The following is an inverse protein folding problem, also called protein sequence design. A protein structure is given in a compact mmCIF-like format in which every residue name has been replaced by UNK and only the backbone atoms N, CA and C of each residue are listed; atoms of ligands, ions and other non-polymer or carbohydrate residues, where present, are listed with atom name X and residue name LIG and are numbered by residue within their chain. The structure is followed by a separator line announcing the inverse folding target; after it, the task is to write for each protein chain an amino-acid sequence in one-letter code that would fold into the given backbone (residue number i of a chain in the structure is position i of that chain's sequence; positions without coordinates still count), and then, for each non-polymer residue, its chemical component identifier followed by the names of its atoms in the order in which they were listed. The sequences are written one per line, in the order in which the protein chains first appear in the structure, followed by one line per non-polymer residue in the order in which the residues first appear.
data_IF_142987614515
#
_entry.id   IF_142987614515
#
_cell.length_a   1.000
_cell.length_b   1.000
_cell.length_c   1.000
_cell.angle_alpha   90.00
_cell.angle_beta   90.00
_cell.angle_gamma   90.00
#
_symmetry.space_group_name_H-M   'P 1'
#
loop_
_entity.id
_entity.type
_entity.pdbx_description
1 polymer ?
#
# COMPACT_ATOMS: atom_id res chain seq x y z
N UNK A 1 35.95 -32.44 8.58
CA UNK A 1 34.75 -31.48 8.75
C UNK A 1 35.05 -29.74 8.16
N UNK A 2 34.76 -29.88 7.04
CA UNK A 2 34.92 -28.64 6.92
C UNK A 2 34.21 -27.70 7.54
N UNK A 3 35.31 -26.25 7.71
CA UNK A 3 34.44 -25.27 9.01
C UNK A 3 33.37 -24.22 8.15
N UNK A 4 33.26 -24.16 7.36
CA UNK A 4 31.82 -23.35 6.26
C UNK A 4 31.08 -24.74 5.56
N UNK A 5 29.98 -24.17 5.55
CA UNK A 5 28.47 -24.61 4.49
C UNK A 5 29.27 -24.24 3.04
N UNK A 6 28.92 -25.60 2.01
CA UNK A 6 29.02 -24.37 0.85
C UNK A 6 28.50 -23.38 0.81
N UNK A 7 27.04 -22.50 1.07
CA UNK A 7 26.52 -21.42 1.20
C UNK A 7 27.52 -20.20 2.00
N UNK A 8 27.65 -20.64 2.84
CA UNK A 8 29.04 -19.88 3.64
C UNK A 8 30.03 -19.72 2.85
N UNK A 9 30.55 -20.03 2.38
CA UNK A 9 32.29 -20.68 1.56
C UNK A 9 31.67 -19.65 0.33
N UNK A 10 30.12 -19.29 -0.23
CA UNK A 10 29.47 -18.72 -1.36
C UNK A 10 29.92 -17.02 -0.59
N UNK A 11 28.69 -16.97 -0.03
CA UNK A 11 28.98 -15.27 0.55
C UNK A 11 30.38 -15.10 0.57
N UNK A 12 31.43 -15.57 1.43
CA UNK A 12 32.78 -15.58 2.08
C UNK A 12 33.37 -14.86 0.67
N UNK A 13 33.12 -15.90 -0.51
CA UNK A 13 33.88 -15.64 -2.05
C UNK A 13 33.37 -14.15 -2.28
N UNK A 14 31.97 -13.97 -2.04
CA UNK A 14 31.45 -12.78 -2.74
C UNK A 14 31.28 -11.35 -1.71
N UNK A 15 32.13 -11.49 -0.34
CA UNK A 15 31.99 -10.25 0.54
C UNK A 15 31.98 -9.13 0.00
N UNK A 16 32.98 -8.80 -0.86
CA UNK A 16 32.89 -7.29 -1.39
C UNK A 16 31.47 -7.18 -2.63
N UNK A 17 31.21 -8.10 -2.78
CA UNK A 17 29.88 -7.54 -3.82
C UNK A 17 28.56 -7.67 -2.79
N UNK A 18 28.35 -8.65 -1.82
CA UNK A 18 27.77 -8.12 -0.75
C UNK A 18 27.98 -6.71 0.25
N UNK A 19 29.14 -6.16 0.58
CA UNK A 19 29.35 -5.13 1.05
C UNK A 19 28.69 -3.86 -0.04
N UNK A 20 28.92 -3.77 -1.36
CA UNK A 20 28.47 -2.97 -2.20
C UNK A 20 27.12 -2.79 -2.27
N UNK A 21 26.25 -4.12 -2.33
CA UNK A 21 24.74 -4.07 -1.97
C UNK A 21 24.42 -3.60 -1.05
N UNK A 22 25.34 -3.98 0.27
CA UNK A 22 24.58 -3.27 1.26
C UNK A 22 24.70 -1.78 1.23
N UNK A 23 25.67 -1.28 0.61
CA UNK A 23 26.11 0.73 0.33
C UNK A 23 25.22 0.89 0.15
N UNK A 24 24.01 0.03 -1.52
CA UNK A 24 23.13 0.76 -2.28
C UNK A 24 21.86 0.54 -2.08
N UNK A 25 21.51 -0.15 -0.99
CA UNK A 25 19.90 -0.83 -0.72
C UNK A 25 19.38 0.55 0.17
N UNK A 26 19.93 1.55 0.54
CA UNK A 26 19.58 2.84 1.43
C UNK A 26 19.25 3.73 -0.19
N UNK A 27 19.64 4.00 -1.09
CA UNK A 27 19.70 4.29 -2.26
C UNK A 27 18.44 3.86 -3.21
N UNK A 28 18.45 2.68 -2.92
CA UNK A 28 17.24 1.86 -3.27
C UNK A 28 16.31 2.23 -2.98
N UNK A 29 15.92 1.94 -1.64
CA UNK A 29 15.20 2.77 -0.57
C UNK A 29 13.92 4.08 -1.28
N UNK A 30 14.99 4.93 -0.93
CA UNK A 30 15.01 6.47 -1.45
C UNK A 30 14.27 5.88 -2.64
N UNK A 31 14.92 5.79 -3.79
CA UNK A 31 14.30 5.92 -4.93
C UNK A 31 12.58 5.31 -5.17
N UNK A 32 12.28 4.41 -3.92
CA UNK A 32 10.88 3.68 -3.93
C UNK A 32 10.38 4.58 -3.33
N UNK A 33 10.79 5.60 -1.96
CA UNK A 33 9.89 6.66 -1.66
C UNK A 33 9.56 7.43 -2.64
N UNK A 34 10.53 8.25 -3.71
CA UNK A 34 10.49 9.32 -4.60
C UNK A 34 9.27 8.97 -5.43
N UNK A 35 9.70 7.54 -6.07
CA UNK A 35 8.46 6.87 -7.08
C UNK A 35 6.77 6.16 -6.06
N UNK A 36 6.85 6.73 -4.98
CA UNK A 36 5.57 6.42 -4.38
C UNK A 36 5.02 7.79 -4.08
N UNK A 37 5.61 8.83 -3.85
CA UNK A 37 5.62 10.08 -3.56
C UNK A 37 5.02 10.97 -4.77
N UNK A 38 5.58 10.63 -6.08
CA UNK A 38 5.12 10.80 -7.48
C UNK A 38 3.83 10.32 -7.77
N UNK A 39 3.00 9.13 -7.31
CA UNK A 39 1.80 8.66 -7.26
C UNK A 39 0.58 9.69 -7.59
N UNK A 40 1.18 10.99 -6.42
CA UNK A 40 0.06 12.01 -5.99
C UNK A 40 -0.03 12.56 -7.65
N UNK A 41 0.72 12.81 -8.50
CA UNK A 41 0.68 13.76 -9.54
C UNK A 41 0.01 13.15 -10.70
N UNK A 42 -0.46 11.99 -10.48
CA UNK A 42 -1.44 10.81 -11.81
C UNK A 42 -2.95 10.71 -10.53
N UNK A 43 -2.70 11.21 -9.64
CA UNK A 43 -4.52 11.06 -8.40
C UNK A 43 -4.81 12.30 -8.86
N UNK A 44 -4.29 13.44 -8.49
CA UNK A 44 -4.74 14.63 -8.83
C UNK A 44 -5.47 14.84 -10.23
N UNK A 45 -5.21 14.26 -11.46
CA UNK A 45 -5.43 14.46 -12.43
C UNK A 45 -6.94 13.65 -12.86
N UNK A 46 -7.32 12.83 -11.56
CA UNK A 46 -8.60 11.92 -11.55
C UNK A 46 -9.65 12.89 -11.22
N UNK A 47 -10.67 12.57 -11.36
CA UNK A 47 -12.02 13.90 -11.62
C UNK A 47 -12.92 13.42 -9.68
N UNK A 48 -12.30 12.09 -9.26
CA UNK A 48 -13.03 11.96 -8.02
C UNK A 48 -12.06 12.27 -7.01
N UNK A 49 -10.69 13.38 -7.11
CA UNK A 49 -9.97 13.70 -6.56
C UNK A 49 -10.60 15.30 -5.82
N UNK A 50 -11.06 16.10 -6.55
CA UNK A 50 -12.02 16.90 -6.15
C UNK A 50 -12.96 16.58 -5.08
N UNK A 51 -13.21 15.83 -4.12
CA UNK A 51 -14.29 15.32 -3.48
C UNK A 51 -13.43 15.88 -1.87
N UNK A 52 -12.08 16.62 -1.90
CA UNK A 52 -11.72 16.89 -0.79
C UNK A 52 -10.80 15.71 -0.45
N UNK A 53 -10.26 14.87 -1.16
CA UNK A 53 -9.19 14.05 -1.37
C UNK A 53 -7.39 14.15 -1.20
N UNK A 54 -7.19 14.05 -0.03
CA UNK A 54 -6.07 14.52 0.03
C UNK A 54 -4.61 13.06 -0.11
N UNK A 55 -3.52 12.99 -0.16
CA UNK A 55 -2.60 12.00 -0.37
C UNK A 55 -1.21 12.39 0.63
N UNK A 56 -1.06 11.54 1.41
CA UNK A 56 0.16 11.17 2.20
C UNK A 56 0.54 10.03 2.09
N UNK A 57 2.22 10.44 2.24
CA UNK A 57 3.39 9.58 1.71
C UNK A 57 3.82 9.78 3.34
N UNK A 58 4.11 8.63 3.99
CA UNK A 58 4.81 7.94 5.02
C UNK A 58 5.69 7.35 5.14
N UNK A 59 6.77 7.38 5.91
CA UNK A 59 8.22 7.33 6.20
C UNK A 59 8.42 6.25 5.03
N UNK A 60 8.62 6.73 4.12
CA UNK A 60 9.11 6.55 2.18
C UNK A 60 8.50 4.87 1.94
N UNK A 61 7.93 4.51 3.11
CA UNK A 61 7.24 2.91 2.15
C UNK A 61 5.72 2.76 2.81
N UNK A 62 5.13 3.75 2.37
CA UNK A 62 3.61 3.65 2.59
C UNK A 62 3.06 5.18 2.18
N UNK A 63 2.06 4.86 1.11
CA UNK A 63 1.19 6.08 0.62
C UNK A 63 -0.15 5.72 1.00
N UNK A 64 -0.70 6.17 1.12
CA UNK A 64 -2.34 6.22 1.14
C UNK A 64 -2.94 7.96 0.86
N UNK A 65 -4.21 7.92 0.73
CA UNK A 65 -5.32 8.70 0.43
C UNK A 65 -6.36 9.00 1.20
N UNK A 66 -6.77 10.35 1.79
CA UNK A 66 -7.98 9.98 3.05
C UNK A 66 -8.25 11.42 2.85
N UNK A 67 -10.07 11.08 2.93
CA UNK A 67 -10.78 12.17 2.59
C UNK A 67 -10.79 13.25 4.37
N UNK A 68 -10.61 14.44 3.39
CA UNK A 68 -10.20 15.69 4.47
C UNK A 68 -11.95 15.65 5.59
N UNK A 69 -13.28 15.69 4.94
CA UNK A 69 -14.07 15.32 5.63
C UNK A 69 -14.26 14.43 6.19
N UNK A 70 -13.84 13.29 6.51
CA UNK A 70 -14.05 11.97 6.65
C UNK A 70 -12.57 11.93 8.12
N UNK A 71 -12.63 12.82 9.28
CA UNK A 71 -12.13 13.21 9.91
C UNK A 71 -12.74 13.35 11.50
N UNK A 72 -12.11 12.11 12.55
CA UNK A 72 -12.81 12.19 13.84
C UNK A 72 -12.76 13.42 14.71
N UNK A 73 -13.12 13.65 15.60
CA UNK A 73 -13.08 15.08 16.95
C UNK A 73 -11.85 14.92 17.13
N UNK A 74 -10.95 14.37 16.66
CA UNK A 74 -9.64 14.52 17.24
C UNK A 74 -8.68 15.19 15.86
N UNK A 75 -9.05 15.28 14.68
CA UNK A 75 -8.89 15.73 13.56
C UNK A 75 -7.89 14.25 12.58
N UNK A 76 -8.33 13.45 12.91
CA UNK A 76 -7.84 12.52 12.61
C UNK A 76 -8.39 11.63 11.83
N UNK A 77 -7.77 11.13 10.58
CA UNK A 77 -8.43 10.54 9.31
C UNK A 77 -9.34 9.04 9.70
N UNK A 78 -10.48 8.85 9.88
CA UNK A 78 -11.26 7.98 10.13
C UNK A 78 -11.16 6.58 8.95
N UNK A 79 -11.04 7.38 7.67
CA UNK A 79 -10.77 6.35 6.65
C UNK A 79 -9.55 6.32 6.05
N UNK A 80 -8.33 5.36 5.83
CA UNK A 80 -7.32 5.63 4.97
C UNK A 80 -7.32 4.59 3.38
N UNK A 81 -7.03 4.67 2.13
CA UNK A 81 -6.94 3.92 1.31
C UNK A 81 -5.08 3.76 1.09
N UNK A 82 -4.45 2.89 1.19
CA UNK A 82 -3.37 2.65 0.81
C UNK A 82 -2.58 1.45 0.60
N UNK A 83 -1.57 1.90 0.22
CA UNK A 83 -0.34 0.90 0.04
C UNK A 83 0.79 0.71 1.23
N UNK A 84 1.05 -0.31 1.85
CA UNK A 84 1.92 0.05 2.87
C UNK A 84 2.69 -1.13 2.75
N UNK A 85 4.36 -1.04 3.52
CA UNK A 85 5.02 -2.27 3.69
C UNK A 85 6.20 -1.89 2.17
N UNK A 86 5.88 -0.97 1.04
CA UNK A 86 7.06 -0.79 -0.03
C UNK A 86 8.21 -0.71 0.10
N UNK A 87 8.88 -2.21 0.71
CA UNK A 87 10.77 -1.96 0.72
C UNK A 87 10.86 -2.69 0.00
N UNK A 88 12.34 -2.74 -0.10
CA UNK A 88 13.24 -3.74 -0.98
C UNK A 88 12.64 -5.21 -1.09
N UNK A 89 12.66 -5.45 0.43
CA UNK A 89 13.11 -6.70 1.28
C UNK A 89 11.82 -7.28 0.51
N UNK A 90 10.77 -6.49 0.83
CA UNK A 90 9.18 -7.14 0.22
C UNK A 90 9.01 -7.20 -0.92
N UNK A 91 9.45 -6.50 -2.00
CA UNK A 91 9.10 -6.27 -3.26
C UNK A 91 10.32 -7.40 -4.05
N UNK A 92 11.35 -7.09 -3.68
CA UNK A 92 11.89 -7.79 -4.71
C UNK A 92 12.92 -9.59 -3.86
N UNK A 93 12.47 -9.31 -2.36
CA UNK A 93 13.41 -10.15 -1.49
C UNK A 93 12.73 -11.04 -1.15
N UNK A 94 12.17 -11.91 0.12
CA UNK A 94 11.90 -13.15 0.60
C UNK A 94 10.27 -13.06 1.67
N UNK A 95 10.34 -11.76 2.02
CA UNK A 95 9.05 -11.36 3.08
C UNK A 95 7.83 -10.91 2.21
N UNK A 96 6.71 -11.15 3.29
CA UNK A 96 5.63 -10.62 2.73
C UNK A 96 5.62 -9.79 1.65
N UNK A 97 5.11 -9.76 0.47
CA UNK A 97 4.37 -8.83 -0.43
C UNK A 97 4.13 -7.44 -0.04
N UNK A 98 4.18 -6.60 -0.48
CA UNK A 98 3.49 -5.24 -0.05
C UNK A 98 2.18 -5.10 -0.43
N UNK A 99 1.48 -4.21 0.18
CA UNK A 99 0.04 -4.36 0.52
C UNK A 99 -0.97 -3.27 0.27
N UNK A 100 -1.69 -3.75 -0.30
CA UNK A 100 -2.85 -2.47 -0.80
C UNK A 100 -4.03 -2.96 0.44
N UNK A 101 -4.40 -1.87 0.88
CA UNK A 101 -5.70 -1.57 1.83
C UNK A 101 -6.48 -0.69 1.82
N UNK A 102 -7.68 -1.23 2.88
CA UNK A 102 -8.71 0.11 3.30
C UNK A 102 -8.55 -0.44 4.32
N UNK A 103 -8.57 0.84 5.65
CA UNK A 103 -8.70 0.95 7.29
C UNK A 103 -9.56 1.72 7.19
N UNK A 104 -10.29 1.38 8.51
CA UNK A 104 -10.64 2.59 9.47
C UNK A 104 -9.88 2.16 11.07
N UNK A 105 -9.98 3.92 11.78
CA UNK A 105 -9.80 4.25 12.77
C UNK A 105 -11.10 3.96 13.55
N UNK A 106 -12.25 3.57 13.48
CA UNK A 106 -13.30 3.52 14.03
C UNK A 106 -14.01 1.57 13.49
N UNK A 107 -14.19 1.33 14.16
CA UNK A 107 -14.30 -0.19 14.25
C UNK A 107 -15.85 -0.68 13.88
N UNK A 108 -16.71 0.56 14.08
CA UNK A 108 -18.35 -0.24 14.35
C UNK A 108 -18.16 0.45 12.70
N UNK A 109 -17.69 1.86 11.91
CA UNK A 109 -17.94 2.29 10.74
C UNK A 109 -17.28 1.10 9.67
N UNK A 110 -16.03 0.63 10.43
CA UNK A 110 -15.47 -0.60 9.42
C UNK A 110 -16.10 -1.63 9.37
N UNK A 111 -16.52 -2.04 10.55
CA UNK A 111 -17.34 -3.38 10.23
C UNK A 111 -19.16 -3.13 8.95
N UNK A 112 -19.47 -2.00 9.42
CA UNK A 112 -20.73 -1.50 8.74
C UNK A 112 -20.07 -1.25 7.30
N UNK A 113 -18.99 -0.52 6.64
CA UNK A 113 -18.58 -0.75 5.18
C UNK A 113 -18.13 -2.08 4.69
N UNK A 114 -17.47 -3.40 5.82
CA UNK A 114 -17.37 -3.90 5.34
C UNK A 114 -18.60 -5.21 5.00
N UNK A 115 -19.55 -4.97 5.84
CA UNK A 115 -21.14 -5.65 5.83
C UNK A 115 -21.91 -5.13 3.88
N UNK A 116 -21.75 -3.55 3.79
CA UNK A 116 -21.95 -3.13 2.91
C UNK A 116 -21.26 -3.48 1.17
N UNK A 117 -19.85 -3.35 1.94
CA UNK A 117 -19.74 -3.95 0.18
C UNK A 117 -19.35 -5.66 0.08
N UNK A 118 -19.48 -6.20 1.16
CA UNK A 118 -20.02 -7.76 1.16
C UNK A 118 -21.24 -8.38 0.17
N UNK A 119 -21.78 -7.62 -0.03
CA UNK A 119 -22.96 -7.66 -0.99
C UNK A 119 -23.22 -7.24 -2.19
N UNK A 120 -21.51 -6.44 -2.63
CA UNK A 120 -20.86 -6.25 -4.29
C UNK A 120 -20.01 -7.51 -4.76
N UNK A 121 -20.62 -8.14 -6.13
CA UNK A 121 -20.10 -9.15 -6.58
C UNK A 121 -18.91 -8.75 -7.37
N UNK A 122 -18.59 -7.24 -7.17
CA UNK A 122 -17.33 -6.67 -8.35
C UNK A 122 -16.42 -6.77 -7.31
N UNK A 123 -15.87 -7.22 -6.48
CA UNK A 123 -15.00 -7.37 -5.03
C UNK A 123 -13.88 -8.45 -4.99
N UNK A 124 -14.41 -9.46 -6.51
CA UNK A 124 -14.01 -10.90 -6.67
C UNK A 124 -12.26 -10.95 -6.48
N UNK A 125 -11.92 -10.07 -6.10
CA UNK A 125 -10.21 -10.07 -5.78
C UNK A 125 -9.47 -9.89 -4.66
N UNK A 126 -9.97 -9.26 -3.35
CA UNK A 126 -9.64 -9.09 -2.44
C UNK A 126 -9.59 -10.20 -0.87
N UNK A 127 -8.90 -10.35 -0.17
CA UNK A 127 -9.19 -10.87 1.14
C UNK A 127 -9.72 -9.60 1.92
N UNK A 128 -11.13 -9.98 2.45
CA UNK A 128 -11.35 -9.39 3.67
C UNK A 128 -10.76 -9.25 4.59
N UNK A 129 -9.74 -8.67 5.51
CA UNK A 129 -8.82 -9.66 6.64
C UNK A 129 -10.13 -9.07 7.51
N UNK A 130 -10.38 -10.19 8.60
CA UNK A 130 -11.24 -10.13 9.64
C UNK A 130 -10.04 -10.51 11.09
N UNK A 131 -9.21 -10.04 10.80
CA UNK A 131 -8.29 -10.78 11.85
C UNK A 131 -6.95 -9.29 12.88
N UNK A 132 -7.65 -8.73 11.49
CA UNK A 132 -7.24 -6.95 12.12
C UNK A 132 -8.51 -6.46 12.34
N UNK A 133 -8.59 -5.88 13.53
CA UNK A 133 -10.30 -5.42 13.60
C UNK A 133 -10.29 -3.75 12.80
N UNK A 134 -9.20 -3.23 11.74
CA UNK A 134 -9.29 -2.04 11.77
C UNK A 134 -9.11 -2.13 9.91
N UNK A 135 -8.79 -3.71 9.40
CA UNK A 135 -8.86 -3.31 8.31
C UNK A 135 -9.99 -3.98 7.72
N UNK A 136 -10.95 -2.81 6.42
CA UNK A 136 -11.70 -3.33 5.68
C UNK A 136 -11.62 -4.35 4.50
N UNK A 137 -10.39 -4.51 4.54
CA UNK A 137 -9.63 -4.82 2.82
C UNK A 137 -8.54 -4.92 2.97
N UNK A 138 -7.60 -6.29 2.56
CA UNK A 138 -6.59 -6.18 2.57
C UNK A 138 -5.63 -7.28 1.09
N UNK A 139 -5.09 -6.45 -0.10
CA UNK A 139 -4.64 -7.59 -1.17
C UNK A 139 -2.91 -7.03 -1.55
N UNK A 140 -2.29 -8.61 -1.56
CA UNK A 140 -1.25 -8.35 -2.01
C UNK A 140 -0.76 -7.29 -3.01
N UNK A 141 0.34 -6.31 -3.45
CA UNK A 141 0.59 -6.11 -4.78
C UNK A 141 1.74 -7.22 -5.00
N UNK A 142 1.59 -7.76 -5.96
CA UNK A 142 2.65 -9.15 -6.90
C UNK A 142 4.04 -8.46 -6.21
N UNK A 143 4.93 -9.33 -6.52
CA UNK A 143 6.33 -9.13 -6.16
C UNK A 143 6.41 -8.85 -7.92
N UNK A 144 7.48 -7.89 -8.47
CA UNK A 144 8.05 -7.95 -9.42
C UNK A 144 9.26 -8.58 -9.51
N UNK A 145 9.60 -9.34 -10.25
CA UNK A 145 10.31 -10.06 -10.91
C UNK A 145 11.74 -9.52 -11.38
N UNK A 146 13.09 -10.02 -10.72
CA UNK A 146 14.58 -9.54 -10.65
C UNK A 146 14.22 -8.42 -12.51
N UNK A 147 13.86 -9.64 -13.46
CA UNK A 147 13.69 -9.04 -15.17
C UNK A 147 12.60 -8.36 -15.81
N UNK A 148 11.41 -8.19 -14.61
CA UNK A 148 11.10 -6.61 -14.58
C UNK A 148 11.14 -5.42 -13.96
N UNK A 149 11.80 -5.55 -13.34
CA UNK A 149 12.26 -4.58 -12.53
C UNK A 149 12.72 -2.78 -13.49
N UNK A 150 13.28 -3.26 -14.70
CA UNK A 150 13.14 -2.08 -15.46
C UNK A 150 11.35 -1.67 -15.73
N UNK A 151 10.54 -2.24 -15.94
CA UNK A 151 9.31 -1.80 -15.83
C UNK A 151 8.62 -2.03 -14.86
N UNK A 152 9.34 -1.73 -13.34
CA UNK A 152 8.22 -1.59 -12.24
C UNK A 152 7.61 -0.78 -12.39
N UNK A 153 7.95 0.35 -13.03
CA UNK A 153 6.78 2.03 -12.62
C UNK A 153 6.01 1.88 -13.77
N UNK A 154 6.16 0.82 -15.04
CA UNK A 154 5.00 0.63 -15.79
C UNK A 154 3.81 -0.23 -14.98
N UNK A 155 4.37 -1.35 -14.87
CA UNK A 155 3.77 -2.57 -13.75
C UNK A 155 2.86 -1.95 -12.74
N UNK A 156 3.85 -1.40 -11.68
CA UNK A 156 3.13 -1.16 -10.17
C UNK A 156 2.54 -0.13 -10.44
N UNK A 157 2.94 1.30 -11.06
CA UNK A 157 2.07 2.42 -11.02
C UNK A 157 0.03 2.33 -11.22
N UNK A 158 0.13 1.72 -12.35
CA UNK A 158 -1.23 1.47 -13.06
C UNK A 158 -1.86 0.63 -12.00
N UNK A 159 -1.34 0.17 -11.14
CA UNK A 159 -1.84 -0.97 -10.08
C UNK A 159 -2.24 0.02 -9.39
N UNK A 160 -1.31 0.62 -8.24
CA UNK A 160 -1.56 1.30 -7.50
C UNK A 160 -2.79 2.75 -7.72
N UNK A 161 -2.53 3.88 -8.86
CA UNK A 161 -3.94 4.58 -9.18
C UNK A 161 -5.17 3.88 -9.25
N UNK A 162 -5.29 2.07 -9.80
CA UNK A 162 -6.70 2.15 -10.09
C UNK A 162 -6.75 1.27 -8.61
N UNK A 163 -6.21 1.14 -8.16
CA UNK A 163 -6.76 0.72 -6.37
C UNK A 163 -6.92 1.74 -5.84
N UNK A 164 -6.50 2.92 -5.52
CA UNK A 164 -6.67 4.08 -4.73
C UNK A 164 -7.89 4.60 -5.52
N UNK A 165 -8.15 4.91 -6.58
CA UNK A 165 -8.68 5.52 -7.77
C UNK A 165 -10.36 4.50 -7.64
N UNK A 166 -10.34 3.72 -7.23
CA UNK A 166 -11.31 2.73 -7.28
C UNK A 166 -12.14 2.60 -6.10
N UNK A 167 -10.84 2.53 -4.80
CA UNK A 167 -11.91 2.89 -3.59
C UNK A 167 -11.83 4.32 -3.03
N UNK A 168 -11.74 5.51 -3.75
CA UNK A 168 -11.79 6.76 -3.59
C UNK A 168 -13.12 6.66 -4.17
N UNK A 169 -13.40 6.66 -5.16
CA UNK A 169 -15.33 6.54 -6.04
C UNK A 169 -15.98 5.66 -4.99
N UNK A 170 -15.57 4.42 -4.94
CA UNK A 170 -16.55 2.84 -4.14
C UNK A 170 -16.92 3.80 -2.88
N UNK A 171 -15.83 4.33 -1.89
CA UNK A 171 -16.77 4.86 -0.04
C UNK A 171 -17.50 5.93 -0.75
N UNK A 172 -17.35 7.03 -1.97
CA UNK A 172 -17.29 8.19 -1.58
C UNK A 172 -19.13 7.61 -2.26
N UNK A 173 -19.65 6.80 -2.67
CA UNK A 173 -20.78 6.57 -2.64
C UNK A 173 -21.27 6.22 -1.30
N UNK A 174 -20.87 5.75 -0.45
CA UNK A 174 -21.08 5.63 0.92
C UNK A 174 -20.67 7.02 1.66
N UNK A 175 -20.65 7.99 0.84
CA UNK A 175 -20.41 9.19 1.73
C UNK A 175 -21.65 9.65 2.75
N UNK A 176 -22.47 9.65 2.88
CA UNK A 176 -23.73 9.85 3.97
C UNK A 176 -23.55 8.68 5.04
N UNK A 177 -23.36 7.85 4.81
CA UNK A 177 -23.06 6.49 5.94
C UNK A 177 -21.82 6.89 6.79
N UNK A 178 -20.84 7.14 5.95
CA UNK A 178 -19.55 7.83 6.71
C UNK A 178 -19.68 9.04 7.48
N UNK A 179 -20.15 10.01 7.03
CA UNK A 179 -20.88 11.30 7.86
C UNK A 179 -21.67 11.14 8.92
N UNK A 180 -22.52 10.09 8.81
CA UNK A 180 -23.63 9.94 10.17
C UNK A 180 -22.74 9.05 10.97
N UNK A 181 -22.21 8.32 10.48
CA UNK A 181 -20.90 7.65 11.71
C UNK A 181 -20.17 8.24 12.26
N UNK A 182 -19.49 9.33 11.80
CA UNK A 182 -18.40 10.06 12.21
C UNK A 182 -18.80 11.02 13.26
N UNK A 183 -20.44 11.77 12.62
CA UNK A 183 -20.80 12.75 14.10
C UNK A 183 -20.70 14.17 13.00
#
# INVERSE_FOLDING_TARGET
MDIFSPESLLLARHWESYRELLEIEPQLEREIGEFLAAIESELIKQAWWKNEWSFVAYEQSEIYIANQNWVSQYEEFVLSIGLEGVTPNRLFGREHPPQFYVKSSDYNLCKLLTDKLADRESLEFVEMDYSSSRYLLTKPLPKVLPEEVEQFGEVVKPQIVEFLSFYAQLLWEFNPIIEEAIG
#
